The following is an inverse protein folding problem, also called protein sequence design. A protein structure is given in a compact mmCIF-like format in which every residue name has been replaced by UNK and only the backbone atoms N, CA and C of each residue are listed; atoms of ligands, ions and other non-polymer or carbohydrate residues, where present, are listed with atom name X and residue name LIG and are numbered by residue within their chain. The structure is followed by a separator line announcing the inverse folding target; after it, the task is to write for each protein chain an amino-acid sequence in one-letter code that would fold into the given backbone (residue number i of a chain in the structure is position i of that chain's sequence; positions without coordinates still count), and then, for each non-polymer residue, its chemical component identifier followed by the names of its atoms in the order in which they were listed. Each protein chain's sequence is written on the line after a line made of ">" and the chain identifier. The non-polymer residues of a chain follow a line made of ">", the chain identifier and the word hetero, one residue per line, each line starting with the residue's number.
data_IF_282562433731
#
_entry.id   IF_282562433731
#
_cell.length_a   1.000
_cell.length_b   1.000
_cell.length_c   1.000
_cell.angle_alpha   90.00
_cell.angle_beta   90.00
_cell.angle_gamma   90.00
#
_symmetry.space_group_name_H-M   'P 1'
#
loop_
_entity.id
_entity.type
_entity.pdbx_description
1 polymer ?
#
# COMPACT_ATOMS: atom_id res chain seq x y z
N UNK A 1 50.40 4.79 -15.37
CA UNK A 1 49.31 4.12 -14.38
C UNK A 1 48.25 5.54 -14.11
N UNK A 2 47.09 5.21 -15.04
CA UNK A 2 45.29 5.76 -14.62
C UNK A 2 45.35 5.28 -13.81
N UNK A 3 44.98 5.85 -12.21
CA UNK A 3 43.63 5.11 -11.38
C UNK A 3 42.91 5.34 -11.58
N UNK A 4 42.47 3.95 -11.99
CA UNK A 4 41.07 3.80 -12.40
C UNK A 4 40.16 4.44 -11.01
N UNK A 5 38.86 5.23 -10.98
CA UNK A 5 37.86 5.34 -9.97
C UNK A 5 37.50 4.42 -9.30
N UNK A 6 37.73 3.81 -8.35
CA UNK A 6 36.95 2.28 -7.99
C UNK A 6 35.86 2.76 -7.99
N UNK A 7 35.38 1.91 -8.78
CA UNK A 7 33.72 1.83 -9.11
C UNK A 7 33.11 1.10 -7.39
N UNK A 8 33.59 1.04 -6.79
CA UNK A 8 33.40 0.24 -5.45
C UNK A 8 32.35 0.73 -4.73
N UNK A 9 31.88 2.51 -4.68
CA UNK A 9 30.77 2.94 -3.99
C UNK A 9 29.43 2.51 -5.12
N UNK A 10 29.71 2.80 -6.44
CA UNK A 10 28.61 2.81 -7.14
C UNK A 10 27.58 1.43 -7.02
N UNK A 11 28.73 0.37 -7.04
CA UNK A 11 28.24 -0.73 -6.67
C UNK A 11 27.62 -1.75 -5.22
N UNK A 12 28.40 -0.65 -4.47
CA UNK A 12 27.37 -0.94 -2.99
C UNK A 12 26.12 -0.26 -2.46
N UNK A 13 25.99 1.00 -3.50
CA UNK A 13 24.76 2.07 -3.79
C UNK A 13 24.04 1.49 -4.22
N UNK A 14 24.07 0.44 -5.32
CA UNK A 14 23.24 -0.13 -6.53
C UNK A 14 22.61 -1.41 -5.78
N UNK A 15 23.53 -2.12 -4.91
CA UNK A 15 23.13 -3.24 -4.68
C UNK A 15 21.96 -3.13 -2.88
N UNK A 16 22.69 -1.48 -2.37
CA UNK A 16 21.65 -0.88 -1.62
C UNK A 16 20.35 -0.87 -2.15
N UNK A 17 20.50 -0.19 -3.11
CA UNK A 17 19.05 -0.07 -3.74
C UNK A 17 18.50 -0.66 -4.45
N UNK A 18 19.17 -1.95 -5.02
CA UNK A 18 18.00 -3.04 -5.20
C UNK A 18 17.72 -3.48 -4.02
N UNK A 19 17.96 -3.81 -3.02
CA UNK A 19 17.70 -4.38 -2.00
C UNK A 19 17.01 -3.74 -1.01
N UNK A 20 16.70 -2.44 -0.83
CA UNK A 20 15.59 -1.67 -0.40
C UNK A 20 14.63 -1.68 -1.21
N UNK A 21 14.63 -1.38 -2.85
CA UNK A 21 13.32 -1.33 -3.57
C UNK A 21 12.98 -3.25 -3.67
N UNK A 22 13.69 -4.42 -2.85
CA UNK A 22 12.90 -6.00 -3.14
C UNK A 22 12.59 -5.57 -1.89
N UNK A 23 12.81 -5.05 -0.74
CA UNK A 23 12.09 -5.41 0.62
C UNK A 23 10.76 -4.70 0.87
N UNK A 24 10.48 -3.07 -0.25
CA UNK A 24 9.58 -1.98 -0.14
C UNK A 24 8.66 -3.24 -0.64
N UNK A 25 8.64 -4.10 -1.15
CA UNK A 25 7.08 -5.11 -1.92
C UNK A 25 6.98 -5.45 -0.98
N UNK A 26 7.54 -5.99 0.09
CA UNK A 26 6.91 -7.14 0.86
C UNK A 26 6.81 -6.49 2.33
N UNK A 27 7.21 -4.81 2.56
CA UNK A 27 6.63 -4.26 3.80
C UNK A 27 5.43 -3.59 3.42
N UNK A 28 4.61 -2.98 4.27
CA UNK A 28 3.69 -2.39 4.47
C UNK A 28 3.68 -1.13 3.09
N UNK A 29 2.83 -1.26 2.70
CA UNK A 29 2.99 0.07 1.14
C UNK A 29 1.90 1.00 2.14
N UNK A 30 0.95 1.04 2.08
CA UNK A 30 -0.48 1.52 2.24
C UNK A 30 -1.26 0.92 3.12
N UNK A 31 -1.57 2.11 4.51
CA UNK A 31 -3.03 1.66 5.14
C UNK A 31 -3.86 2.13 4.94
N UNK A 32 -5.20 1.88 4.91
CA UNK A 32 -6.71 2.77 4.57
C UNK A 32 -7.22 2.19 6.09
N UNK A 33 -7.82 3.25 6.14
CA UNK A 33 -8.48 3.51 7.43
C UNK A 33 -10.17 4.04 7.04
N UNK A 34 -11.03 3.85 7.72
CA UNK A 34 -12.57 4.51 6.95
C UNK A 34 -13.05 4.60 8.58
N UNK A 35 -13.69 5.91 9.10
CA UNK A 35 -14.18 5.82 10.02
C UNK A 35 -16.06 6.09 9.79
N UNK A 36 -16.36 5.82 9.96
CA UNK A 36 -17.98 6.18 10.00
C UNK A 36 -19.03 7.11 11.18
N UNK A 37 -18.81 8.34 10.18
CA UNK A 37 -19.27 9.83 11.00
C UNK A 37 -20.76 9.97 10.90
N UNK A 38 -21.27 9.67 11.90
CA UNK A 38 -22.88 9.92 11.92
C UNK A 38 -23.25 11.55 12.67
N UNK A 39 -23.72 12.07 12.35
CA UNK A 39 -24.64 13.57 12.65
C UNK A 39 -24.70 13.05 14.44
N UNK A 40 -23.85 14.42 15.02
CA UNK A 40 -24.58 14.18 16.72
C UNK A 40 -25.48 13.96 17.25
N UNK A 41 -26.61 14.15 16.65
CA UNK A 41 -27.99 13.60 17.01
C UNK A 41 -28.21 12.33 16.68
N UNK A 42 -27.89 11.41 15.73
CA UNK A 42 -27.51 10.57 15.61
C UNK A 42 -27.08 9.14 16.43
N UNK A 43 -25.93 9.32 16.40
CA UNK A 43 -24.92 9.24 17.60
C UNK A 43 -25.46 8.88 19.08
N UNK A 44 -25.91 10.10 19.93
CA UNK A 44 -26.66 10.32 21.35
C UNK A 44 -27.70 9.98 21.20
N UNK A 45 -28.38 9.69 20.14
CA UNK A 45 -29.88 8.82 20.02
C UNK A 45 -29.10 6.99 20.32
N UNK A 46 -28.74 6.47 19.57
CA UNK A 46 -28.11 5.43 19.40
C UNK A 46 -27.73 5.19 21.36
N UNK A 47 -26.99 5.91 21.63
CA UNK A 47 -25.99 5.59 23.10
C UNK A 47 -27.29 6.10 24.09
N UNK A 48 -28.19 7.06 23.78
CA UNK A 48 -29.42 7.45 25.00
C UNK A 48 -30.14 6.02 24.78
N UNK A 49 -30.77 5.23 23.69
CA UNK A 49 -31.18 4.12 23.24
C UNK A 49 -30.60 2.64 23.80
N UNK A 50 -29.40 2.73 24.08
CA UNK A 50 -28.66 1.93 24.42
C UNK A 50 -28.88 1.85 25.74
N UNK A 51 -28.41 2.88 26.87
CA UNK A 51 -28.24 2.84 28.08
C UNK A 51 -30.01 2.92 28.42
N UNK A 52 -30.75 3.55 28.01
CA UNK A 52 -32.08 2.88 28.30
C UNK A 52 -32.28 1.56 28.11
N UNK A 53 -32.06 1.07 27.50
CA UNK A 53 -32.51 -0.63 27.40
C UNK A 53 -31.90 -1.37 28.51
N UNK A 54 -30.22 -0.89 28.93
CA UNK A 54 -29.84 -1.70 30.04
C UNK A 54 -30.34 -1.24 31.51
N UNK A 55 -30.80 0.47 31.66
CA UNK A 55 -31.31 0.93 32.82
C UNK A 55 -32.88 -0.13 32.72
N UNK A 56 -33.48 -0.34 32.00
CA UNK A 56 -35.19 -1.30 32.16
C UNK A 56 -34.29 -2.63 32.35
N UNK A 57 -33.22 -3.65 32.00
CA UNK A 57 -32.97 -4.65 32.31
C UNK A 57 -32.87 -4.75 33.84
N UNK A 58 -31.75 -3.73 34.33
CA UNK A 58 -31.09 -3.52 35.95
C UNK A 58 -32.84 -3.52 36.46
N UNK A 59 -33.48 -3.14 35.98
CA UNK A 59 -35.22 -2.37 36.94
C UNK A 59 -35.40 -3.74 36.92
N UNK A 60 -36.13 -4.91 35.52
CA UNK A 60 -36.44 -5.80 35.73
C UNK A 60 -35.69 -6.91 36.78
N UNK A 61 -34.38 -6.99 36.70
CA UNK A 61 -34.09 -7.90 37.60
C UNK A 61 -34.51 -7.78 38.60
N UNK A 62 -34.32 -6.16 39.02
CA UNK A 62 -34.63 -5.59 40.46
C UNK A 62 -36.07 -6.29 40.99
N UNK A 63 -36.83 -6.50 40.19
CA UNK A 63 -38.02 -6.82 40.45
C UNK A 63 -38.70 -8.57 39.96
N UNK A 64 -37.98 -9.11 39.45
CA UNK A 64 -38.36 -10.10 38.78
C UNK A 64 -36.99 -11.73 39.41
N UNK A 65 -36.35 -11.23 40.18
CA UNK A 65 -34.86 -12.04 40.11
C UNK A 65 -34.05 -12.02 39.08
N UNK A 66 -32.76 -12.50 39.50
CA UNK A 66 -31.60 -12.75 38.72
C UNK A 66 -31.38 -13.45 37.18
N UNK A 67 -32.31 -13.95 36.90
CA UNK A 67 -32.29 -14.80 35.57
C UNK A 67 -33.36 -14.31 34.72
N UNK A 68 -33.45 -13.29 35.06
CA UNK A 68 -34.73 -12.32 33.68
C UNK A 68 -33.75 -11.60 32.87
N UNK A 69 -32.98 -11.54 33.29
CA UNK A 69 -31.71 -10.69 32.48
C UNK A 69 -31.31 -11.40 31.58
N UNK A 70 -30.61 -12.56 31.98
CA UNK A 70 -30.17 -13.58 30.96
C UNK A 70 -31.24 -13.84 29.96
N UNK A 71 -32.05 -14.36 30.47
CA UNK A 71 -33.35 -14.50 29.00
C UNK A 71 -33.82 -13.59 28.62
N UNK A 72 -33.71 -12.01 29.17
CA UNK A 72 -34.09 -10.87 28.43
C UNK A 72 -33.08 -10.63 27.49
N UNK A 73 -31.46 -11.10 27.32
CA UNK A 73 -30.46 -11.01 26.48
C UNK A 73 -30.51 -11.68 25.40
N UNK A 74 -30.73 -13.22 25.92
CA UNK A 74 -30.95 -14.46 25.04
C UNK A 74 -31.93 -13.82 23.97
N UNK A 75 -33.48 -13.81 24.12
CA UNK A 75 -34.15 -12.79 23.36
C UNK A 75 -33.94 -11.59 22.84
N UNK A 76 -33.21 -10.92 23.11
CA UNK A 76 -33.12 -9.77 22.77
C UNK A 76 -31.87 -10.08 21.58
N UNK A 77 -31.07 -11.24 21.69
CA UNK A 77 -29.64 -11.68 20.98
C UNK A 77 -30.46 -12.21 19.44
N UNK A 78 -31.63 -13.21 19.59
CA UNK A 78 -32.16 -13.71 18.96
C UNK A 78 -32.95 -12.66 17.98
N UNK A 79 -33.78 -12.07 18.50
CA UNK A 79 -34.41 -10.92 17.76
C UNK A 79 -33.69 -10.03 16.93
N UNK A 80 -32.51 -9.48 17.50
CA UNK A 80 -31.48 -8.66 16.87
C UNK A 80 -30.97 -9.24 15.99
N UNK A 81 -30.12 -10.36 15.33
CA UNK A 81 -29.73 -11.37 14.96
C UNK A 81 -31.14 -10.99 13.80
N UNK A 82 -32.27 -11.64 13.76
CA UNK A 82 -33.36 -12.47 13.34
C UNK A 82 -33.99 -11.06 12.24
N UNK A 83 -33.83 -9.92 12.75
CA UNK A 83 -33.90 -8.46 11.99
C UNK A 83 -33.18 -8.36 11.53
N UNK A 84 -31.60 -8.00 11.97
CA UNK A 84 -30.42 -7.59 11.07
C UNK A 84 -29.94 -8.24 10.08
N UNK A 85 -29.73 -10.08 10.31
CA UNK A 85 -29.35 -10.82 9.39
C UNK A 85 -30.61 -10.62 8.04
N UNK A 86 -31.68 -10.38 8.35
CA UNK A 86 -32.87 -10.20 7.63
C UNK A 86 -32.66 -9.14 6.51
N UNK A 87 -32.04 -8.02 7.27
CA UNK A 87 -32.17 -6.60 6.20
C UNK A 87 -30.82 -6.44 5.69
N UNK A 88 -29.55 -7.13 6.67
CA UNK A 88 -28.28 -6.33 6.14
C UNK A 88 -27.82 -7.68 6.07
N UNK A 89 -28.15 -9.09 5.97
CA UNK A 89 -27.20 -9.98 6.33
C UNK A 89 -25.76 -10.32 7.19
N UNK A 90 -25.11 -11.44 7.16
CA UNK A 90 -24.36 -11.36 8.12
C UNK A 90 -23.15 -10.07 7.71
N UNK A 91 -22.65 -10.04 9.15
CA UNK A 91 -21.87 -8.93 9.71
C UNK A 91 -20.18 -9.13 8.42
N UNK A 92 -19.63 -10.93 8.22
CA UNK A 92 -18.63 -11.57 7.62
C UNK A 92 -18.37 -12.41 7.87
N UNK A 93 -17.12 -13.33 7.78
CA UNK A 93 -16.59 -14.74 7.79
C UNK A 93 -16.35 -15.16 9.20
N UNK A 94 -16.09 -15.59 9.95
CA UNK A 94 -15.34 -15.86 10.95
C UNK A 94 -13.94 -16.81 10.19
N UNK A 95 -12.92 -17.21 11.34
CA UNK A 95 -11.63 -18.04 10.85
C UNK A 95 -11.91 -19.11 10.14
N UNK A 96 -13.15 -19.56 10.57
CA UNK A 96 -13.56 -21.14 9.83
C UNK A 96 -14.75 -20.90 8.46
N UNK A 97 -14.62 -19.61 8.03
CA UNK A 97 -15.77 -19.30 6.96
C UNK A 97 -16.90 -19.40 7.27
N UNK A 98 -17.78 -19.29 8.49
CA UNK A 98 -18.72 -19.50 8.82
C UNK A 98 -19.21 -17.86 8.91
N UNK A 99 -20.70 -17.97 8.19
CA UNK A 99 -21.46 -16.27 8.63
C UNK A 99 -20.86 -15.91 10.67
N UNK A 100 -21.04 -14.68 10.69
CA UNK A 100 -20.80 -13.84 12.34
C UNK A 100 -22.16 -13.06 12.17
N UNK A 101 -23.13 -13.71 13.02
CA UNK A 101 -24.13 -12.65 13.78
C UNK A 101 -23.86 -11.27 14.39
N UNK A 102 -25.09 -10.96 14.09
CA UNK A 102 -24.88 -9.65 14.76
C UNK A 102 -24.76 -9.14 16.29
N UNK A 103 -25.53 -9.99 16.93
CA UNK A 103 -25.13 -10.25 18.16
C UNK A 103 -23.74 -10.57 19.11
N UNK A 104 -23.05 -11.31 18.12
CA UNK A 104 -22.10 -12.21 18.62
C UNK A 104 -21.04 -11.09 18.12
N UNK A 105 -21.17 -10.52 16.95
CA UNK A 105 -20.03 -9.19 16.65
C UNK A 105 -19.84 -8.14 18.06
N UNK A 106 -21.39 -7.88 18.41
CA UNK A 106 -21.62 -6.61 19.40
C UNK A 106 -20.73 -7.10 20.30
N UNK A 107 -21.63 -7.81 21.13
CA UNK A 107 -20.77 -8.62 22.28
C UNK A 107 -19.63 -9.08 22.76
N UNK A 108 -18.66 -9.79 21.38
CA UNK A 108 -17.42 -9.68 21.41
C UNK A 108 -16.00 -9.51 20.47
N UNK A 109 -16.89 -8.55 20.20
CA UNK A 109 -16.13 -7.78 18.27
C UNK A 109 -15.86 -8.85 17.85
N UNK A 110 -15.92 -9.65 17.90
CA UNK A 110 -15.75 -10.56 16.63
C UNK A 110 -16.29 -10.37 15.18
N UNK A 111 -15.15 -10.80 14.38
CA UNK A 111 -14.88 -9.70 13.50
C UNK A 111 -14.88 -8.09 13.04
N UNK A 112 -14.47 -7.70 14.37
CA UNK A 112 -13.96 -6.38 14.34
C UNK A 112 -12.71 -6.28 15.51
N UNK A 113 -11.92 -4.74 15.51
CA UNK A 113 -10.57 -4.76 16.79
C UNK A 113 -11.74 -4.90 18.25
N UNK A 114 -12.83 -4.47 18.20
CA UNK A 114 -13.34 -3.74 19.40
C UNK A 114 -15.31 -3.80 19.52
N UNK A 115 -15.32 -4.45 20.63
CA UNK A 115 -16.43 -4.60 20.97
C UNK A 115 -17.90 -3.31 20.70
N UNK A 116 -18.96 -3.17 20.26
CA UNK A 116 -19.87 -2.34 20.08
C UNK A 116 -20.29 -2.19 18.59
N UNK A 117 -21.15 -1.37 18.51
CA UNK A 117 -21.59 -1.15 16.94
C UNK A 117 -20.87 -0.57 15.82
N UNK A 118 -20.47 0.41 16.32
CA UNK A 118 -19.51 1.07 15.09
C UNK A 118 -18.53 -0.11 14.42
N UNK A 119 -17.81 -0.67 15.56
CA UNK A 119 -16.57 -1.41 14.60
C UNK A 119 -17.07 -2.61 13.58
N UNK A 120 -18.79 -3.20 13.86
CA UNK A 120 -19.32 -4.25 13.14
C UNK A 120 -19.97 -3.63 12.26
N UNK A 121 -20.62 -2.54 12.15
CA UNK A 121 -21.13 -1.96 10.78
C UNK A 121 -19.54 -1.42 9.87
N UNK A 122 -18.49 -1.19 10.42
CA UNK A 122 -17.39 -1.24 9.45
C UNK A 122 -17.17 -2.25 9.10
N UNK A 123 -16.90 -3.46 9.43
CA UNK A 123 -16.80 -4.94 9.40
C UNK A 123 -17.54 -5.67 8.08
N UNK A 124 -19.30 -5.12 8.53
CA UNK A 124 -20.15 -5.22 7.80
C UNK A 124 -19.88 -4.89 6.36
N UNK A 125 -19.47 -3.56 6.46
CA UNK A 125 -19.72 -2.39 5.36
C UNK A 125 -18.21 -3.10 4.38
N UNK A 126 -17.45 -3.30 5.09
CA UNK A 126 -16.18 -3.49 4.27
C UNK A 126 -16.10 -4.91 3.83
N UNK A 127 -17.01 -5.87 4.19
CA UNK A 127 -16.93 -7.05 3.67
C UNK A 127 -18.32 -7.53 2.48
N UNK A 128 -19.47 -6.36 2.82
CA UNK A 128 -20.47 -6.16 1.62
C UNK A 128 -20.23 -5.67 0.97
N UNK A 129 -19.27 -4.94 0.57
CA UNK A 129 -18.84 -3.37 -0.33
C UNK A 129 -17.15 -4.04 -0.76
N UNK A 130 -16.93 -5.03 -0.16
CA UNK A 130 -15.27 -5.43 -0.98
C UNK A 130 -14.27 -5.20 -0.77
N UNK A 131 -14.27 -3.56 0.36
CA UNK A 131 -13.39 -2.90 -0.20
C UNK A 131 -12.20 -3.32 0.89
N UNK A 132 -10.93 -3.34 0.46
CA UNK A 132 -9.63 -3.91 1.22
C UNK A 132 -9.78 -2.38 1.93
N UNK A 133 -9.65 -2.65 3.55
CA UNK A 133 -9.23 -1.95 4.50
C UNK A 133 -8.22 -2.46 5.26
N UNK A 134 -7.05 -1.79 5.91
CA UNK A 134 -5.87 -2.20 6.38
C UNK A 134 -4.86 -1.98 5.94
N UNK A 135 -3.96 -2.76 6.35
CA UNK A 135 -2.21 -2.38 5.94
C UNK A 135 -2.45 -3.49 4.63
N UNK A 136 -1.90 -2.74 3.19
CA UNK A 136 -1.67 -3.63 2.21
C UNK A 136 -0.30 -3.24 1.60
N UNK A 137 -0.01 -4.75 0.87
CA UNK A 137 1.02 -4.58 0.87
C UNK A 137 0.89 -4.11 -0.91
N UNK A 138 2.58 -3.57 -1.72
CA UNK A 138 2.01 -3.52 -3.05
C UNK A 138 1.83 -4.43 -4.24
N UNK A 139 2.09 -5.74 -3.92
CA UNK A 139 1.79 -6.84 -4.58
C UNK A 139 0.67 -7.39 -4.04
N UNK A 140 0.03 -7.36 -3.01
CA UNK A 140 -1.48 -7.65 -2.32
C UNK A 140 -2.04 -7.05 -3.24
N UNK A 141 -2.19 -5.22 -3.17
CA UNK A 141 -3.14 -4.31 -4.17
C UNK A 141 -3.33 -4.65 -5.61
N UNK A 142 -1.65 -5.27 -6.35
CA UNK A 142 -1.85 -5.67 -7.74
C UNK A 142 -2.65 -6.82 -7.97
N UNK A 143 -2.47 -7.70 -6.78
CA UNK A 143 -3.29 -9.19 -7.46
C UNK A 143 -4.59 -8.75 -6.85
N UNK A 144 -5.00 -7.67 -6.08
CA UNK A 144 -6.64 -7.34 -5.86
C UNK A 144 -7.34 -6.77 -7.33
N UNK A 145 -6.34 -5.85 -7.92
CA UNK A 145 -6.71 -5.19 -9.23
C UNK A 145 -7.13 -6.54 -10.30
N UNK A 146 -6.04 -7.65 -10.16
CA UNK A 146 -6.16 -8.68 -11.26
C UNK A 146 -7.49 -9.33 -11.02
N UNK A 147 -7.89 -9.44 -9.67
CA UNK A 147 -8.93 -10.53 -9.67
C UNK A 147 -10.65 -9.96 -9.94
N UNK A 148 -10.21 -8.57 -9.58
CA UNK A 148 -11.11 -7.78 -9.98
C UNK A 148 -11.69 -7.37 -11.70
N UNK A 149 -10.97 -8.04 -12.59
CA UNK A 149 -11.01 -7.49 -13.99
C UNK A 149 -10.09 -6.47 -14.51
N UNK A 150 -9.66 -5.56 -13.83
CA UNK A 150 -8.85 -4.27 -14.00
C UNK A 150 -7.40 -4.44 -14.89
N UNK A 151 -7.42 -5.10 -15.70
CA UNK A 151 -5.90 -6.32 -16.51
C UNK A 151 -5.37 -4.60 -16.47
N UNK A 152 -5.92 -3.63 -17.39
CA UNK A 152 -5.01 -2.27 -18.17
C UNK A 152 -4.45 -1.24 -16.54
N UNK A 153 -5.14 -1.20 -15.33
CA UNK A 153 -4.67 -0.71 -14.49
C UNK A 153 -3.71 -1.43 -13.59
N UNK A 154 -3.77 -2.31 -13.74
CA UNK A 154 -3.38 -4.06 -13.02
C UNK A 154 -1.87 -3.49 -13.81
N UNK A 155 -1.65 -3.75 -14.76
CA UNK A 155 -0.67 -4.26 -15.93
C UNK A 155 0.62 -2.97 -15.83
N UNK A 156 -0.40 -1.30 -15.82
CA UNK A 156 0.19 -0.47 -15.46
C UNK A 156 1.13 -0.19 -14.35
N UNK A 157 0.16 0.03 -13.52
CA UNK A 157 0.64 -0.52 -11.84
C UNK A 157 1.84 -1.02 -11.86
N UNK A 158 1.91 -2.40 -12.06
CA UNK A 158 2.84 -3.55 -12.38
C UNK A 158 3.93 -2.88 -13.22
N UNK A 159 4.08 -2.26 -14.27
CA UNK A 159 4.81 -2.06 -14.88
C UNK A 159 5.64 -0.84 -14.75
N UNK A 160 4.72 -0.10 -14.09
CA UNK A 160 5.98 1.31 -13.59
C UNK A 160 6.13 0.84 -12.39
N UNK A 161 5.58 0.47 -11.30
CA UNK A 161 6.50 0.29 -9.99
C UNK A 161 7.23 -0.55 -10.17
N UNK A 162 7.23 -1.87 -11.15
CA UNK A 162 8.16 -3.22 -10.68
C UNK A 162 9.31 -3.03 -11.88
N UNK A 163 8.87 -3.19 -13.02
CA UNK A 163 9.90 -3.11 -14.62
C UNK A 163 10.47 -2.34 -14.51
N UNK A 164 10.06 -0.96 -14.36
CA UNK A 164 11.14 0.30 -14.41
C UNK A 164 11.99 0.35 -13.35
N UNK A 165 11.65 -0.12 -11.97
CA UNK A 165 12.76 0.16 -11.07
C UNK A 165 14.23 -0.99 -11.41
N UNK A 166 13.27 -2.22 -11.62
CA UNK A 166 14.09 -3.33 -11.45
C UNK A 166 14.58 -3.22 -12.97
N UNK A 167 14.87 -2.55 -14.19
CA UNK A 167 15.13 -2.57 -15.03
C UNK A 167 16.58 -1.17 -14.89
N UNK A 168 15.94 -0.10 -14.13
CA UNK A 168 17.49 0.94 -13.67
C UNK A 168 18.07 0.58 -13.06
N UNK A 169 17.89 -0.60 -11.93
CA UNK A 169 18.66 -1.32 -10.74
C UNK A 169 19.46 -2.23 -11.67
N UNK A 170 19.39 -2.83 -12.16
CA UNK A 170 19.82 -4.01 -13.07
C UNK A 170 20.65 -3.06 -14.29
N UNK A 171 20.48 -2.46 -15.09
CA UNK A 171 21.31 -1.54 -16.02
C UNK A 171 22.54 -0.85 -15.12
N UNK A 172 21.99 -0.40 -13.90
CA UNK A 172 23.01 0.54 -13.36
C UNK A 172 24.44 -0.80 -12.60
N UNK A 173 23.84 -1.67 -12.31
CA UNK A 173 24.52 -2.84 -11.47
C UNK A 173 25.10 -3.65 -12.31
N UNK A 174 25.09 -3.84 -13.61
CA UNK A 174 25.42 -4.54 -15.11
C UNK A 174 26.47 -3.17 -15.81
N UNK A 175 26.36 -2.07 -15.32
CA UNK A 175 27.07 -1.50 -15.94
C UNK A 175 28.38 -1.01 -14.94
N UNK A 176 28.06 -1.15 -13.30
CA UNK A 176 28.73 -0.90 -12.19
C UNK A 176 29.98 -2.09 -11.94
N UNK A 177 29.53 -3.32 -12.87
CA UNK A 177 30.19 -5.04 -12.78
C UNK A 177 31.26 -4.59 -13.72
N UNK A 178 31.17 -3.88 -14.99
CA UNK A 178 32.09 -3.33 -16.09
C UNK A 178 31.58 -5.20 -17.11
N UNK A 179 30.77 -6.05 -16.63
CA UNK A 179 30.60 -6.88 -17.52
C UNK A 179 30.13 -7.14 -18.90
N UNK A 180 30.31 -5.68 -19.17
CA UNK A 180 29.54 -5.31 -20.67
C UNK A 180 30.64 -4.83 -21.19
N UNK A 181 30.82 -5.38 -22.74
CA UNK A 181 32.07 -4.73 -23.87
C UNK A 181 31.68 -3.06 -23.71
N UNK A 182 32.79 -2.34 -24.27
CA UNK A 182 32.48 -0.88 -24.24
C UNK A 182 31.96 -0.43 -25.47
N UNK A 183 31.52 -0.81 -26.28
CA UNK A 183 30.24 -0.52 -27.12
C UNK A 183 28.76 -0.35 -26.95
N UNK A 184 28.79 -1.70 -25.98
CA UNK A 184 27.74 -1.51 -25.25
C UNK A 184 27.31 -0.91 -24.11
N UNK A 185 28.33 -0.34 -23.60
CA UNK A 185 28.37 0.23 -22.61
C UNK A 185 27.95 2.09 -22.27
N UNK A 186 28.04 2.53 -23.74
CA UNK A 186 27.84 3.92 -24.56
C UNK A 186 26.39 3.98 -24.57
N UNK A 187 25.85 2.55 -25.43
CA UNK A 187 24.57 2.76 -25.11
C UNK A 187 23.42 2.56 -24.15
N UNK A 188 23.92 1.98 -23.70
CA UNK A 188 23.71 1.40 -21.76
C UNK A 188 23.25 2.82 -21.41
N UNK A 189 24.64 3.37 -21.14
CA UNK A 189 24.75 5.17 -20.88
C UNK A 189 23.36 5.64 -20.90
N UNK A 190 23.43 5.95 -22.42
CA UNK A 190 22.23 6.57 -23.21
C UNK A 190 21.05 6.06 -22.84
N UNK A 191 20.72 4.76 -22.85
CA UNK A 191 19.17 4.41 -22.46
C UNK A 191 19.05 4.65 -21.28
N UNK A 192 19.93 5.13 -20.29
CA UNK A 192 20.09 5.15 -18.88
C UNK A 192 19.90 6.43 -18.59
N UNK A 193 20.44 7.46 -19.42
CA UNK A 193 20.28 9.03 -19.67
C UNK A 193 18.83 9.47 -20.22
N UNK A 194 18.52 8.77 -21.19
CA UNK A 194 17.02 9.02 -21.60
C UNK A 194 15.98 8.77 -20.75
N UNK A 195 15.75 7.42 -19.74
CA UNK A 195 15.36 7.26 -19.02
C UNK A 195 14.69 7.82 -17.66
N UNK A 196 16.60 8.67 -17.58
CA UNK A 196 16.46 9.29 -16.57
C UNK A 196 15.64 10.97 -16.66
N UNK A 197 16.15 11.37 -17.83
CA UNK A 197 15.12 12.25 -18.57
C UNK A 197 14.01 11.95 -18.82
N UNK A 198 13.19 11.24 -19.06
CA UNK A 198 12.16 10.71 -19.49
C UNK A 198 11.55 10.39 -17.96
N UNK A 199 11.40 11.23 -17.11
CA UNK A 199 11.08 10.79 -15.48
C UNK A 199 9.57 10.57 -15.02
N UNK A 200 9.01 9.32 -15.64
CA UNK A 200 7.78 8.96 -15.44
C UNK A 200 6.99 8.69 -13.85
N UNK A 201 8.34 9.19 -12.79
CA UNK A 201 7.89 9.27 -11.70
C UNK A 201 7.25 10.67 -11.49
N UNK A 202 6.53 11.63 -12.28
CA UNK A 202 6.31 12.42 -12.32
C UNK A 202 4.67 12.24 -12.89
N UNK A 203 4.43 11.47 -13.63
CA UNK A 203 3.34 10.92 -13.98
C UNK A 203 2.71 9.91 -12.88
N UNK A 204 3.83 8.86 -11.95
CA UNK A 204 3.19 8.26 -11.06
C UNK A 204 2.87 9.11 -9.91
N UNK A 205 3.65 10.27 -9.77
CA UNK A 205 3.41 11.11 -8.16
C UNK A 205 1.79 11.77 -8.51
N UNK A 206 1.88 11.98 -9.95
CA UNK A 206 0.74 13.06 -10.54
C UNK A 206 -0.73 11.43 -10.11
N UNK A 207 -0.26 10.23 -10.71
CA UNK A 207 -1.59 9.06 -10.46
C UNK A 207 -1.44 8.93 -8.71
N UNK A 208 -0.53 8.56 -8.19
CA UNK A 208 -1.21 8.74 -6.54
C UNK A 208 -1.56 9.57 -5.97
N UNK A 209 -1.25 10.99 -6.55
CA UNK A 209 -1.97 11.95 -5.92
C UNK A 209 -3.51 12.18 -6.45
N UNK A 210 -4.02 12.01 -7.63
CA UNK A 210 -5.70 12.07 -7.87
C UNK A 210 -5.98 10.23 -7.11
N UNK A 211 -4.96 9.24 -7.11
CA UNK A 211 -5.49 8.26 -5.94
C UNK A 211 -5.79 8.94 -4.66
N UNK A 212 -5.17 9.53 -4.12
CA UNK A 212 -5.29 9.76 -2.83
C UNK A 212 -5.78 11.08 -2.58
N UNK A 213 -6.45 12.04 -3.43
CA UNK A 213 -7.71 12.99 -3.58
C UNK A 213 -8.98 12.38 -3.64
N UNK A 214 -8.90 11.35 -4.92
CA UNK A 214 -10.52 10.49 -5.25
C UNK A 214 -10.86 10.07 -3.89
N UNK A 215 -9.94 9.26 -3.00
CA UNK A 215 -10.03 8.53 -1.54
C UNK A 215 -10.39 9.66 -0.48
N UNK A 216 -9.72 10.41 -0.78
CA UNK A 216 -9.98 11.90 0.77
C UNK A 216 -11.72 12.08 0.50
N UNK A 217 -11.89 12.34 -0.45
CA UNK A 217 -13.42 12.62 -0.88
C UNK A 217 -14.73 11.58 -0.28
N UNK A 218 -13.81 10.55 0.11
CA UNK A 218 -15.23 9.27 0.71
C UNK A 218 -15.21 8.84 1.93
N UNK A 219 -14.16 10.03 2.63
CA UNK A 219 -13.85 10.23 4.31
C UNK A 219 -12.73 8.73 4.44
N UNK A 220 -12.02 8.37 3.46
CA UNK A 220 -11.34 7.11 3.66
C UNK A 220 -9.89 8.08 3.67
N UNK A 221 -9.55 7.59 5.12
CA UNK A 221 -8.12 8.03 5.34
C UNK A 221 -6.72 7.26 4.84
N UNK A 222 -6.21 7.45 4.01
CA UNK A 222 -5.35 7.04 3.54
C UNK A 222 -3.49 7.47 4.50
N UNK A 223 -3.00 6.40 4.92
CA UNK A 223 -1.59 6.67 5.25
C UNK A 223 -0.72 5.79 4.16
N UNK A 224 0.59 6.94 3.92
CA UNK A 224 1.79 6.21 3.37
C UNK A 224 2.42 5.38 4.49
N UNK A 225 2.88 4.25 4.22
CA UNK A 225 3.38 3.30 5.30
C UNK A 225 5.37 3.12 4.90
N UNK A 226 5.95 2.60 5.60
CA UNK A 226 7.17 2.41 5.38
C UNK A 226 7.68 2.18 3.92
N UNK A 227 6.94 1.02 3.45
CA UNK A 227 7.05 0.56 2.37
C UNK A 227 7.40 2.14 1.00
N UNK A 228 6.79 3.12 0.81
CA UNK A 228 6.56 4.04 0.15
C UNK A 228 7.38 5.11 0.51
N UNK A 229 8.72 5.24 1.74
CA UNK A 229 9.30 5.92 2.29
C UNK A 229 10.62 4.99 1.30
N UNK A 230 10.84 4.21 1.40
CA UNK A 230 11.68 3.07 1.10
C UNK A 230 11.65 2.96 -0.23
N UNK A 231 10.79 3.01 -0.93
CA UNK A 231 10.61 2.75 -2.59
C UNK A 231 10.89 4.29 -3.04
N UNK A 232 10.43 5.29 -2.88
CA UNK A 232 11.23 6.74 -2.91
C UNK A 232 12.30 6.67 -2.66
N UNK A 233 13.41 6.79 -1.24
CA UNK A 233 14.28 6.25 -0.85
C UNK A 233 15.34 5.85 -1.73
N UNK A 234 15.13 4.20 -2.47
CA UNK A 234 15.79 3.92 -3.14
C UNK A 234 15.79 4.04 -4.86
N UNK A 235 14.91 5.04 -5.31
CA UNK A 235 15.03 5.31 -6.66
C UNK A 235 15.58 6.90 -6.30
N UNK A 236 15.74 7.78 -5.08
CA UNK A 236 16.56 8.54 -5.21
C UNK A 236 18.46 8.03 -5.22
N UNK A 237 18.55 6.97 -4.43
CA UNK A 237 19.92 6.37 -4.07
C UNK A 237 20.18 5.62 -5.41
N UNK A 238 19.60 5.18 -6.44
CA UNK A 238 19.52 4.65 -7.91
C UNK A 238 20.02 6.22 -8.45
N UNK A 239 19.00 7.13 -8.71
CA UNK A 239 19.90 8.14 -8.87
C UNK A 239 20.87 8.55 -8.59
N UNK A 240 21.42 8.85 -7.45
CA UNK A 240 22.87 9.23 -7.28
C UNK A 240 23.56 8.12 -7.31
N UNK A 241 23.11 6.61 -7.77
CA UNK A 241 24.62 5.55 -7.96
C UNK A 241 24.85 6.23 -9.92
N UNK A 242 23.63 6.62 -10.64
CA UNK A 242 23.75 6.90 -11.96
C UNK A 242 25.02 8.03 -11.83
N UNK A 243 25.13 9.31 -11.23
CA UNK A 243 25.92 10.32 -11.05
C UNK A 243 26.95 10.13 -10.75
N UNK A 244 27.57 8.86 -9.60
CA UNK A 244 28.57 8.49 -9.60
C UNK A 244 29.35 7.33 -10.21
N UNK A 245 28.51 7.25 -11.88
CA UNK A 245 29.42 6.21 -12.56
C UNK A 245 30.44 6.80 -13.28
N UNK A 246 31.35 6.13 -13.15
CA UNK A 246 32.40 6.89 -14.04
C UNK A 246 32.06 6.64 -15.79
N UNK A 247 31.70 7.99 -16.32
CA UNK A 247 31.36 7.82 -18.18
C UNK A 247 32.34 7.30 -18.81
N UNK A 248 32.35 6.62 -19.98
CA UNK A 248 33.05 5.97 -20.93
C UNK A 248 33.70 7.56 -21.05
N UNK A 249 35.04 7.31 -21.52
CA UNK A 249 36.09 8.14 -21.78
C UNK A 249 35.37 8.27 -23.62
N UNK A 250 35.00 8.97 -23.79
CA UNK A 250 35.10 9.85 -25.16
C UNK A 250 36.19 8.95 -26.22
N UNK A 251 36.13 8.86 -27.10
CA UNK A 251 37.16 8.81 -28.14
C UNK A 251 37.79 10.11 -27.97
N UNK A 252 39.16 10.43 -27.57
CA UNK A 252 39.86 11.71 -27.80
C UNK A 252 40.46 11.49 -29.11
N UNK A 253 39.39 12.40 -30.53
CA UNK A 253 40.17 12.86 -31.06
C UNK A 253 41.34 13.93 -31.26
N UNK A 254 42.40 12.86 -30.56
CA UNK A 254 44.29 13.37 -30.93
C UNK A 254 44.14 13.20 -32.51
N UNK A 255 44.47 14.06 -33.18
CA UNK A 255 44.76 13.93 -34.85
C UNK A 255 45.88 14.94 -34.39
N UNK A 256 46.92 14.24 -33.96
CA UNK A 256 48.19 14.52 -34.12
C UNK A 256 48.74 15.47 -35.03
N UNK A 257 48.67 16.61 -35.10
CA UNK A 257 49.48 17.12 -35.96
C UNK A 257 50.84 17.85 -35.50
N UNK A 258 51.61 16.82 -36.54
CA UNK A 258 52.92 16.69 -36.14
C UNK A 258 53.77 17.63 -37.04
N UNK A 259 54.83 18.30 -36.74
CA UNK A 259 55.34 19.86 -37.11
C UNK A 259 55.96 19.81 -39.16
N UNK A 260 55.50 19.81 -39.73
CA UNK A 260 56.26 19.70 -41.25
C UNK A 260 57.27 21.06 -41.14
N UNK A 261 58.83 20.54 -40.87
CA UNK A 261 59.98 21.73 -41.17
C UNK A 261 59.76 21.91 -42.96
N UNK A 262 60.06 22.89 -42.88
CA UNK A 262 60.57 23.68 -44.39
C UNK A 262 62.06 22.51 -44.55
N UNK A 263 61.85 22.38 -45.92
CA UNK A 263 62.61 22.72 -47.09
C UNK A 263 62.01 23.20 -48.48
#
# INVERSE_FOLDING_TARGET
>A
MTVQPKAWPAIVLSLLAGIAFGVSFFVPFVSSDFRVSLPAKVDRGIEGSVRGSERFLDRLEGLLGAGVRDKAEEIGSFWMDAGLERSLGEVGLNRKGEGIPWSRCLATGEGAKAPGWRPCVKAWISYKAGIPVGVQTLSGVIRGLFAQGEWLLATLLTLFSICFPALKVGLTLVLGLALVRVELRERLHKVLEMSAKWSMTDVFVVALMIVFFKAENFNFHFRAEVGVYLFAAAAILSSLAIMKLPLPASPSGTSEEAPTKTS
#
